data_IF_015489666014
#
_entry.id   IF_015489666014
#
_cell.length_a   1.000
_cell.length_b   1.000
_cell.length_c   1.000
_cell.angle_alpha   90.00
_cell.angle_beta   90.00
_cell.angle_gamma   90.00
#
_symmetry.space_group_name_H-M   'P 1'
#
loop_
_entity.id
_entity.type
_entity.pdbx_description
1 polymer ?
#
# COMPACT_ATOMS: atom_id res chain seq x y z
N UNK A 1 11.21 50.97 -46.64
CA UNK A 1 11.38 49.92 -46.01
C UNK A 1 12.92 49.25 -45.95
N UNK A 2 13.49 49.51 -44.67
CA UNK A 2 15.19 49.32 -44.31
C UNK A 2 15.26 47.49 -44.87
N UNK A 3 16.39 47.21 -45.83
CA UNK A 3 16.70 46.01 -45.44
C UNK A 3 17.69 45.20 -44.26
N UNK A 4 17.04 44.38 -43.76
CA UNK A 4 17.69 43.31 -42.59
C UNK A 4 18.69 42.22 -42.98
N UNK A 5 19.79 42.44 -42.63
CA UNK A 5 20.67 41.18 -43.01
C UNK A 5 20.23 39.94 -41.58
N UNK A 6 19.96 38.69 -42.31
CA UNK A 6 19.48 37.67 -40.83
C UNK A 6 20.77 36.85 -41.16
N UNK A 7 21.67 37.03 -41.35
CA UNK A 7 22.89 36.14 -41.62
C UNK A 7 23.46 35.50 -39.22
N UNK A 8 23.44 36.43 -39.20
CA UNK A 8 23.63 36.10 -37.45
C UNK A 8 22.53 34.70 -36.76
N UNK A 9 20.95 35.56 -36.66
CA UNK A 9 20.47 34.88 -36.46
C UNK A 9 20.19 33.05 -36.81
N UNK A 10 20.31 33.33 -38.24
CA UNK A 10 20.50 32.05 -38.79
C UNK A 10 22.00 31.07 -38.02
N UNK A 11 23.01 31.69 -37.96
CA UNK A 11 24.14 31.12 -37.15
C UNK A 11 23.88 30.35 -36.04
N UNK A 12 23.34 31.36 -35.07
CA UNK A 12 22.62 31.03 -33.47
C UNK A 12 21.54 30.03 -33.30
N UNK A 13 20.82 29.83 -34.85
CA UNK A 13 19.85 28.75 -34.83
C UNK A 13 21.08 27.44 -35.29
N UNK A 14 21.57 27.43 -36.22
CA UNK A 14 22.10 25.91 -36.36
C UNK A 14 23.00 25.83 -35.36
N UNK A 15 23.81 26.65 -34.33
CA UNK A 15 24.97 26.33 -33.33
C UNK A 15 24.16 25.83 -32.43
N UNK A 16 22.59 25.88 -31.34
CA UNK A 16 21.95 25.71 -31.19
C UNK A 16 21.31 23.88 -30.94
N UNK A 17 21.04 23.84 -32.37
CA UNK A 17 20.67 21.89 -32.70
C UNK A 17 21.65 21.42 -33.08
N UNK A 18 22.99 22.29 -33.19
CA UNK A 18 24.18 21.50 -33.56
C UNK A 18 24.91 20.73 -32.15
N UNK A 19 24.29 21.38 -31.19
CA UNK A 19 24.96 21.36 -29.91
C UNK A 19 24.10 20.06 -29.45
N UNK A 20 22.93 20.25 -29.35
CA UNK A 20 22.02 19.30 -29.06
C UNK A 20 21.84 17.79 -29.86
N UNK A 21 22.93 17.61 -31.27
CA UNK A 21 23.33 16.76 -32.05
C UNK A 21 24.41 16.70 -31.68
N UNK A 22 25.22 16.93 -30.87
CA UNK A 22 26.60 16.23 -30.56
C UNK A 22 26.57 14.42 -30.00
N UNK A 23 27.51 13.76 -30.64
CA UNK A 23 27.01 12.36 -30.30
C UNK A 23 26.64 11.55 -31.25
N UNK A 24 25.68 12.16 -32.34
CA UNK A 24 25.32 11.42 -33.08
C UNK A 24 25.62 10.80 -34.40
N UNK A 25 25.54 9.15 -34.53
CA UNK A 25 26.25 8.80 -35.57
C UNK A 25 26.28 9.41 -37.13
N UNK A 26 27.47 9.15 -37.78
CA UNK A 26 27.77 9.91 -39.08
C UNK A 26 27.39 11.12 -39.23
N UNK A 27 26.56 11.38 -40.69
CA UNK A 27 26.25 12.98 -41.22
C UNK A 27 25.72 14.09 -39.81
N UNK A 28 24.88 12.62 -39.03
CA UNK A 28 23.48 13.80 -38.03
C UNK A 28 24.02 14.33 -37.09
N UNK A 29 25.39 14.85 -36.80
CA UNK A 29 25.83 15.77 -36.12
C UNK A 29 26.74 16.84 -37.02
N UNK A 30 27.19 16.34 -37.55
CA UNK A 30 28.04 17.22 -38.71
C UNK A 30 26.80 18.57 -39.97
N UNK A 31 26.28 18.09 -40.23
CA UNK A 31 25.33 18.41 -41.40
C UNK A 31 24.18 19.32 -40.30
N UNK A 32 23.83 20.60 -40.39
CA UNK A 32 22.34 20.78 -40.10
C UNK A 32 20.92 20.61 -40.64
N UNK A 33 21.06 19.87 -41.71
CA UNK A 33 19.54 19.49 -42.14
C UNK A 33 19.13 18.35 -41.26
N UNK A 34 20.12 16.98 -41.78
CA UNK A 34 19.62 16.00 -41.28
C UNK A 34 20.28 16.01 -39.41
N UNK A 35 20.77 16.90 -38.45
CA UNK A 35 21.29 16.66 -37.64
C UNK A 35 19.45 17.81 -36.86
N UNK A 36 18.88 18.40 -37.58
CA UNK A 36 17.62 19.24 -37.62
C UNK A 36 16.62 17.74 -37.90
N UNK A 37 16.59 17.18 -38.04
CA UNK A 37 15.46 15.84 -38.79
C UNK A 37 16.05 14.96 -37.57
N UNK A 38 16.96 14.36 -36.79
CA UNK A 38 17.34 13.54 -36.37
C UNK A 38 16.86 14.34 -34.46
N UNK A 39 17.57 15.73 -34.66
CA UNK A 39 17.05 16.16 -32.93
C UNK A 39 15.47 16.20 -32.57
N UNK A 40 14.72 16.56 -33.63
CA UNK A 40 13.19 16.57 -33.88
C UNK A 40 12.82 14.98 -33.32
N UNK A 41 13.08 13.88 -33.93
CA UNK A 41 13.15 12.62 -33.50
C UNK A 41 13.37 12.27 -31.98
N UNK A 42 14.25 12.63 -31.64
CA UNK A 42 14.78 12.24 -31.04
C UNK A 42 14.35 12.77 -29.20
N UNK A 43 13.62 14.21 -29.29
CA UNK A 43 12.53 14.81 -28.53
C UNK A 43 11.09 14.21 -28.83
N UNK A 44 10.75 13.38 -29.81
CA UNK A 44 9.55 12.69 -30.03
C UNK A 44 9.63 11.42 -29.19
N UNK A 45 11.07 10.71 -29.16
CA UNK A 45 11.13 9.89 -28.36
C UNK A 45 11.41 9.85 -27.01
N UNK A 46 11.97 10.95 -26.76
CA UNK A 46 12.45 11.29 -25.34
C UNK A 46 11.26 11.52 -24.47
N UNK A 47 10.27 12.49 -25.34
CA UNK A 47 8.48 12.78 -24.49
C UNK A 47 8.16 11.46 -23.95
N UNK A 48 8.39 10.45 -25.24
CA UNK A 48 7.12 8.89 -25.50
C UNK A 48 7.88 8.16 -24.36
N UNK A 49 9.26 8.15 -23.91
CA UNK A 49 10.00 7.28 -23.25
C UNK A 49 9.87 7.43 -21.81
N UNK A 50 9.91 9.10 -21.67
CA UNK A 50 9.84 9.09 -20.47
C UNK A 50 8.18 9.05 -19.55
N UNK A 51 7.22 8.83 -20.51
CA UNK A 51 5.61 8.28 -20.16
C UNK A 51 5.91 7.12 -19.38
N UNK A 52 6.50 6.41 -20.77
CA UNK A 52 6.24 4.51 -20.66
C UNK A 52 7.74 3.85 -19.67
N UNK A 53 8.69 4.49 -19.26
CA UNK A 53 9.53 4.38 -18.20
C UNK A 53 8.78 3.75 -17.09
N UNK A 54 8.03 4.51 -16.61
CA UNK A 54 7.24 4.53 -15.76
C UNK A 54 6.23 3.22 -15.39
N UNK A 55 5.97 2.62 -16.73
CA UNK A 55 5.06 1.33 -16.76
C UNK A 55 6.06 0.05 -16.97
N UNK A 56 7.86 0.22 -17.31
CA UNK A 56 8.93 -0.27 -17.56
C UNK A 56 9.29 -0.83 -16.67
N UNK A 57 9.51 0.21 -15.18
CA UNK A 57 9.72 -0.11 -13.84
C UNK A 57 8.88 -1.18 -13.62
N UNK A 58 7.58 -0.20 -13.33
CA UNK A 58 6.35 -1.57 -13.14
C UNK A 58 6.53 -2.97 -13.24
N UNK A 59 6.93 -3.33 -14.50
CA UNK A 59 6.80 -4.58 -15.31
C UNK A 59 7.84 -4.94 -14.73
N UNK A 60 9.06 -4.12 -14.37
CA UNK A 60 10.69 -4.94 -13.70
C UNK A 60 10.12 -5.32 -12.43
N UNK A 61 9.60 -4.50 -11.77
CA UNK A 61 9.10 -4.17 -9.79
C UNK A 61 7.87 -6.15 -10.34
N UNK A 62 7.23 -6.32 -10.91
CA UNK A 62 6.25 -7.04 -10.71
C UNK A 62 6.98 -8.52 -11.40
N UNK A 63 8.60 -8.66 -12.09
CA UNK A 63 8.54 -9.67 -12.39
C UNK A 63 9.66 -10.08 -11.19
N UNK A 64 10.49 -9.03 -10.57
CA UNK A 64 10.86 -9.26 -9.57
C UNK A 64 10.27 -10.08 -7.90
N UNK A 65 9.15 -9.31 -7.62
CA UNK A 65 8.48 -9.95 -6.87
C UNK A 65 7.70 -11.09 -7.17
N UNK A 66 7.71 -11.34 -8.35
CA UNK A 66 6.71 -12.82 -9.24
C UNK A 66 7.61 -13.80 -8.87
N UNK A 67 9.34 -13.44 -9.31
CA UNK A 67 10.18 -14.28 -8.51
C UNK A 67 10.35 -15.02 -7.30
N UNK A 68 10.49 -13.86 -6.72
CA UNK A 68 10.25 -14.30 -4.96
C UNK A 68 8.85 -14.93 -4.68
N UNK A 69 7.91 -14.75 -4.93
CA UNK A 69 6.70 -15.07 -4.33
C UNK A 69 6.50 -16.80 -5.10
N UNK A 70 7.14 -17.33 -6.10
CA UNK A 70 7.41 -18.49 -6.44
C UNK A 70 8.08 -19.24 -5.55
N UNK A 71 9.35 -18.56 -5.31
CA UNK A 71 10.31 -19.67 -4.26
C UNK A 71 9.66 -19.79 -2.56
N UNK A 72 8.76 -18.85 -2.60
CA UNK A 72 7.61 -19.86 -1.67
C UNK A 72 6.56 -19.77 -2.20
N UNK A 73 6.09 -20.17 -3.16
CA UNK A 73 4.96 -21.14 -3.37
C UNK A 73 3.91 -20.19 -3.86
N UNK A 74 3.81 -18.83 -3.79
CA UNK A 74 2.89 -18.35 -4.02
C UNK A 74 2.80 -17.16 -5.49
N UNK A 75 1.72 -17.37 -5.86
CA UNK A 75 1.47 -16.43 -7.13
C UNK A 75 1.52 -15.07 -6.99
N UNK A 76 2.26 -13.92 -7.97
CA UNK A 76 2.20 -12.84 -7.48
C UNK A 76 0.48 -12.74 -7.41
N UNK A 77 -0.07 -12.73 -8.36
CA UNK A 77 -1.94 -12.15 -8.10
C UNK A 77 -2.77 -12.33 -6.74
N UNK A 78 -2.05 -14.06 -6.37
CA UNK A 78 -2.75 -14.17 -5.18
C UNK A 78 -2.44 -13.39 -3.68
N UNK A 79 -0.47 -13.06 -4.28
CA UNK A 79 0.42 -12.12 -2.93
C UNK A 79 -0.77 -10.99 -2.53
N UNK A 80 -0.16 -10.34 -4.00
CA UNK A 80 -1.10 -8.81 -4.06
C UNK A 80 -2.74 -8.96 -3.25
N UNK A 81 -2.99 -9.78 -3.57
CA UNK A 81 -4.79 -10.38 -3.12
C UNK A 81 -4.84 -10.41 -1.97
N UNK A 82 -3.86 -11.10 -1.01
CA UNK A 82 -3.78 -11.30 0.52
C UNK A 82 -2.85 -10.27 1.28
N UNK A 83 -1.91 -9.16 0.89
CA UNK A 83 -1.89 -7.85 1.00
C UNK A 83 -2.87 -6.85 1.09
N UNK A 84 -3.62 -6.94 0.17
CA UNK A 84 -4.72 -6.21 0.24
C UNK A 84 -5.72 -6.51 1.27
N UNK A 85 -5.84 -7.41 1.56
CA UNK A 85 -6.96 -8.16 2.54
C UNK A 85 -6.33 -8.09 3.72
N UNK A 86 -5.21 -7.93 3.81
CA UNK A 86 -4.10 -7.56 5.05
C UNK A 86 -4.58 -6.33 5.77
N UNK A 87 -4.81 -5.56 4.93
CA UNK A 87 -4.40 -3.84 4.74
C UNK A 87 -3.08 -3.25 4.38
N UNK A 88 -2.11 -4.03 4.26
CA UNK A 88 -1.03 -3.56 3.66
C UNK A 88 -0.52 -3.08 2.46
N UNK A 89 -0.82 -1.63 2.56
CA UNK A 89 -0.29 -0.72 1.78
C UNK A 89 0.90 -0.10 1.53
N UNK A 90 1.30 -1.48 0.90
CA UNK A 90 2.96 -1.37 0.29
C UNK A 90 2.98 -0.78 -1.27
N UNK A 91 4.12 -0.22 -1.55
CA UNK A 91 4.17 -0.28 -2.94
C UNK A 91 5.20 -1.07 -3.72
N UNK A 92 4.97 -1.47 -5.12
CA UNK A 92 5.71 -2.54 -5.85
C UNK A 92 7.43 -2.01 -5.74
N UNK A 93 7.49 -0.68 -5.90
CA UNK A 93 8.94 -0.36 -6.00
C UNK A 93 10.00 -1.16 -4.64
N UNK A 94 9.03 -0.74 -3.42
CA UNK A 94 9.47 -1.11 -2.30
C UNK A 94 9.47 -2.68 -1.96
N UNK A 95 7.97 -3.47 -2.22
CA UNK A 95 8.11 -4.91 -2.40
C UNK A 95 8.83 -5.38 -3.25
N UNK A 96 9.58 -4.87 -4.32
CA UNK A 96 10.76 -5.19 -5.05
C UNK A 96 12.29 -5.48 -4.61
N UNK A 97 12.35 -3.93 -3.80
CA UNK A 97 13.47 -4.11 -2.81
C UNK A 97 13.68 -4.69 -1.82
N UNK A 98 12.62 -5.14 -1.03
CA UNK A 98 12.83 -5.89 -0.20
C UNK A 98 12.92 -7.46 -0.35
N UNK A 99 12.40 -7.89 -1.31
CA UNK A 99 12.90 -9.21 -2.02
C UNK A 99 14.21 -9.49 -2.53
N UNK A 100 15.23 -8.22 -2.54
CA UNK A 100 16.32 -8.09 -2.93
C UNK A 100 17.36 -8.10 -1.87
N UNK A 101 17.01 -7.18 -0.94
CA UNK A 101 17.41 -6.51 -0.05
C UNK A 101 17.43 -7.36 1.33
N UNK A 102 16.35 -7.87 1.66
CA UNK A 102 15.81 -8.79 2.77
C UNK A 102 14.77 -9.83 2.51
N UNK A 103 15.41 -11.27 2.34
CA UNK A 103 14.43 -12.12 1.71
C UNK A 103 13.49 -12.70 2.90
N UNK A 104 14.03 -12.74 3.98
CA UNK A 104 13.64 -13.03 5.68
C UNK A 104 12.28 -11.97 5.53
N UNK A 105 12.38 -10.70 5.58
CA UNK A 105 11.32 -10.27 5.70
C UNK A 105 9.90 -9.97 4.76
N UNK A 106 10.28 -10.31 3.35
CA UNK A 106 9.88 -10.90 2.20
C UNK A 106 8.98 -12.02 2.79
N UNK A 107 9.76 -12.90 3.26
CA UNK A 107 9.11 -14.24 3.34
C UNK A 107 7.85 -14.00 4.84
N UNK A 108 8.27 -13.17 5.47
CA UNK A 108 6.82 -13.28 6.38
C UNK A 108 5.57 -12.26 6.03
N UNK A 109 5.91 -11.63 4.85
CA UNK A 109 4.68 -10.57 4.39
C UNK A 109 4.37 -12.15 3.41
N UNK A 110 5.01 -12.65 2.57
CA UNK A 110 4.13 -14.07 2.21
C UNK A 110 3.44 -14.98 3.16
N UNK A 111 3.71 -15.02 4.40
CA UNK A 111 3.10 -15.74 5.00
C UNK A 111 1.95 -14.93 5.53
N UNK A 112 1.65 -13.45 6.27
CA UNK A 112 0.67 -12.91 6.68
C UNK A 112 -0.36 -12.58 5.44
N UNK A 113 -0.09 -12.67 3.89
CA UNK A 113 -0.82 -12.88 2.78
C UNK A 113 -1.43 -14.11 2.97
N UNK A 114 -0.84 -15.35 2.76
CA UNK A 114 -1.27 -16.47 2.85
C UNK A 114 -1.94 -16.65 3.89
N UNK A 115 -2.07 -16.43 5.00
CA UNK A 115 -3.24 -15.69 6.49
C UNK A 115 -4.44 -15.63 5.88
N UNK A 116 -3.93 -14.32 5.17
CA UNK A 116 -5.20 -13.31 4.84
C UNK A 116 -5.80 -13.85 3.68
N UNK A 117 -5.63 -15.05 3.16
CA UNK A 117 -6.29 -15.62 2.26
C UNK A 117 -6.83 -16.67 2.51
N UNK A 118 -7.03 -17.62 3.83
CA UNK A 118 -7.33 -18.61 3.62
C UNK A 118 -8.52 -18.17 4.94
N UNK A 119 -8.52 -17.13 6.09
CA UNK A 119 -9.91 -15.85 6.28
C UNK A 119 -10.72 -16.24 5.10
N UNK A 120 -11.81 -16.90 4.55
CA UNK A 120 -13.13 -16.93 3.65
C UNK A 120 -14.18 -16.89 4.75
N UNK A 121 -14.57 -15.20 4.66
CA UNK A 121 -16.36 -15.18 5.08
C UNK A 121 -16.71 -13.97 4.02
N UNK A 122 -17.34 -14.58 3.00
CA UNK A 122 -18.58 -14.32 3.39
C UNK A 122 -18.70 -13.37 4.01
N UNK A 123 -18.90 -11.81 3.69
CA UNK A 123 -19.98 -10.48 4.56
C UNK A 123 -20.40 -9.74 3.07
N UNK A 124 -21.44 -10.11 2.29
CA UNK A 124 -22.33 -9.51 2.07
C UNK A 124 -23.40 -9.39 3.25
N UNK A 125 -23.58 -7.83 3.52
CA UNK A 125 -24.42 -7.10 4.71
C UNK A 125 -23.89 -7.02 6.50
N UNK A 126 -23.70 -5.49 6.29
CA UNK A 126 -24.26 -4.70 7.45
C UNK A 126 -23.23 -4.62 8.43
N UNK A 127 -23.32 -3.06 8.42
CA UNK A 127 -22.62 -2.32 9.51
C UNK A 127 -23.22 -2.74 10.88
N UNK A 128 -21.77 -3.45 11.40
CA UNK A 128 -21.77 -2.77 13.40
C UNK A 128 -20.15 -3.15 13.79
N UNK A 129 -19.58 -1.91 14.40
CA UNK A 129 -19.04 -2.32 15.86
C UNK A 129 -17.45 -2.96 15.80
N UNK A 130 -16.51 -2.50 16.23
CA UNK A 130 -15.17 -2.73 16.75
C UNK A 130 -15.48 -3.09 18.34
N UNK A 131 -15.61 -4.37 18.83
CA UNK A 131 -15.04 -5.01 20.36
C UNK A 131 -13.82 -6.08 19.40
N UNK A 132 -12.58 -6.03 20.17
CA UNK A 132 -12.35 -6.59 20.79
C UNK A 132 -10.47 -6.06 21.98
N UNK A 133 -10.77 -5.30 22.63
CA UNK A 133 -9.75 -4.82 23.98
C UNK A 133 -10.47 -5.05 25.11
N UNK A 134 -11.51 -5.39 25.46
CA UNK A 134 -11.93 -5.51 26.80
C UNK A 134 -12.25 -6.78 27.27
N UNK A 135 -11.44 -8.02 27.48
CA UNK A 135 -12.30 -8.64 28.10
C UNK A 135 -12.25 -8.82 29.54
N UNK A 136 -11.59 -8.38 30.30
CA UNK A 136 -11.07 -8.39 32.05
C UNK A 136 -11.83 -7.09 32.36
N UNK A 137 -12.60 -5.90 32.31
CA UNK A 137 -13.13 -5.07 32.98
C UNK A 137 -14.51 -5.34 32.52
N UNK A 138 -14.97 -6.04 31.71
CA UNK A 138 -16.74 -5.91 31.29
C UNK A 138 -17.69 -6.50 32.62
N UNK A 139 -16.89 -7.59 33.22
CA UNK A 139 -17.92 -7.98 34.11
C UNK A 139 -17.71 -7.09 35.70
N UNK A 140 -16.98 -6.77 35.55
CA UNK A 140 -17.39 -5.93 37.03
C UNK A 140 -18.16 -4.41 36.79
N UNK A 141 -17.86 -4.08 35.66
CA UNK A 141 -18.66 -2.81 35.12
C UNK A 141 -20.48 -3.47 34.86
N UNK A 142 -20.60 -4.65 34.42
CA UNK A 142 -21.76 -5.43 34.55
C UNK A 142 -22.78 -4.86 35.86
N UNK A 143 -22.22 -5.32 36.94
CA UNK A 143 -22.81 -5.85 38.07
C UNK A 143 -23.24 -4.24 38.84
N UNK A 144 -22.42 -3.52 38.15
CA UNK A 144 -22.56 -1.84 39.42
C UNK A 144 -23.76 -0.69 38.74
N UNK A 145 -24.11 -1.62 37.12
CA UNK A 145 -25.47 -0.96 36.21
C UNK A 145 -26.77 -1.47 37.06
N UNK A 146 -26.68 -2.69 37.00
CA UNK A 146 -28.11 -3.71 37.51
C UNK A 146 -28.52 -2.36 38.86
N UNK A 147 -30.35 -2.73 39.28
CA UNK A 147 -30.95 -2.63 40.11
C UNK A 147 -30.91 -3.31 41.59
N UNK A 148 -31.26 -2.67 42.23
CA UNK A 148 -31.09 -3.66 44.06
C UNK A 148 -31.63 -5.12 43.80
N UNK A 149 -33.13 -4.94 43.01
CA UNK A 149 -34.16 -5.95 43.09
C UNK A 149 -33.58 -7.25 42.25
N UNK A 150 -32.50 -6.87 41.00
CA UNK A 150 -32.02 -7.54 39.87
C UNK A 150 -31.22 -8.50 40.71
N UNK A 151 -29.83 -7.24 41.75
CA UNK A 151 -28.79 -8.16 42.39
C UNK A 151 -29.42 -9.06 43.45
N UNK A 152 -30.22 -8.84 44.07
CA UNK A 152 -30.58 -9.58 45.39
C UNK A 152 -31.45 -10.84 44.05
N UNK A 153 -32.53 -11.80 42.92
CA UNK A 153 -32.71 -12.63 42.66
C UNK A 153 -31.05 -13.01 42.46
N UNK A 154 -30.13 -12.45 41.45
CA UNK A 154 -29.29 -12.91 41.29
C UNK A 154 -28.41 -13.38 42.26
N UNK A 155 -28.52 -12.88 43.66
CA UNK A 155 -28.10 -13.38 44.80
C UNK A 155 -28.38 -14.80 46.08
N UNK A 156 -29.87 -14.94 45.37
CA UNK A 156 -31.13 -15.71 45.41
C UNK A 156 -30.50 -16.82 44.80
N UNK A 157 -30.33 -16.82 43.49
CA UNK A 157 -29.90 -18.04 42.31
C UNK A 157 -28.59 -18.70 42.80
N UNK A 158 -27.83 -17.76 43.50
CA UNK A 158 -26.50 -18.23 43.87
C UNK A 158 -26.25 -18.56 45.68
N UNK A 159 -27.74 -18.77 46.13
CA UNK A 159 -27.90 -19.40 47.45
C UNK A 159 -26.55 -18.66 48.30
N UNK A 160 -26.47 -17.29 48.09
CA UNK A 160 -25.92 -16.24 49.36
C UNK A 160 -26.36 -16.03 50.12
N UNK A 161 -26.27 -16.53 51.32
CA UNK A 161 -27.04 -16.29 53.14
C UNK A 161 -26.71 -14.64 53.23
N UNK A 162 -28.09 -14.37 53.37
CA UNK A 162 -27.98 -12.62 54.21
C UNK A 162 -28.60 -11.91 53.19
N UNK A 163 -28.67 -12.63 51.68
CA UNK A 163 -29.03 -11.27 50.72
C UNK A 163 -29.69 -10.12 50.88
N UNK A 164 -31.41 -10.51 51.74
CA UNK A 164 -32.22 -10.17 51.61
C UNK A 164 -32.07 -8.68 52.87
N UNK A 165 -31.08 -8.55 53.66
CA UNK A 165 -30.70 -7.58 54.41
C UNK A 165 -29.81 -7.07 53.96
N UNK A 166 -28.99 -7.47 52.81
CA UNK A 166 -27.83 -6.46 52.32
C UNK A 166 -27.79 -5.27 51.53
N UNK A 167 -27.01 -3.92 51.84
CA UNK A 167 -26.85 -2.91 50.73
C UNK A 167 -26.27 -2.90 49.50
N UNK A 168 -27.06 -2.31 48.45
CA UNK A 168 -26.62 -2.31 47.31
C UNK A 168 -24.73 -3.21 47.11
N UNK A 169 -24.28 -1.97 47.75
CA UNK A 169 -22.68 -2.09 47.53
C UNK A 169 -21.95 -4.04 48.22
N UNK A 170 -22.81 -4.20 49.33
CA UNK A 170 -22.29 -5.82 49.91
C UNK A 170 -22.61 -6.30 48.95
N UNK A 171 -23.74 -6.42 48.02
CA UNK A 171 -24.46 -7.19 46.98
C UNK A 171 -23.78 -7.44 45.71
N UNK A 172 -23.19 -6.38 45.42
CA UNK A 172 -22.26 -6.12 44.66
C UNK A 172 -20.75 -6.89 44.43
N UNK A 173 -20.47 -6.47 45.91
CA UNK A 173 -19.27 -7.44 46.33
C UNK A 173 -19.31 -9.04 46.67
N UNK A 174 -20.37 -9.35 46.92
CA UNK A 174 -20.87 -10.97 47.11
C UNK A 174 -20.48 -11.42 46.26
N UNK A 175 -21.33 -10.70 44.67
CA UNK A 175 -21.10 -11.61 43.27
C UNK A 175 -20.31 -11.35 42.23
N UNK A 176 -19.01 -10.70 42.77
CA UNK A 176 -17.73 -10.84 42.28
C UNK A 176 -17.02 -11.67 42.63
#
# INVERSE_FOLDING_TARGET
MTRVKGGTIHRARRKKVLKLAKGYFGSKHRLYRTAKEQVMKSLTYSYRDRKQKKREFRKLWITRINAACREHGISYSRFINGLNKAGIAINRKMLSELAISDPQHFANLVETAKKALNNKEVESKQEEKKEIVKEDKKEQDNLSSLTVAELREIAKERNITGYSTMKKAELIDALK
#
